data_IF_973562976289
#
_entry.id   IF_973562976289
#
_cell.length_a   1.000
_cell.length_b   1.000
_cell.length_c   1.000
_cell.angle_alpha   90.00
_cell.angle_beta   90.00
_cell.angle_gamma   90.00
#
_symmetry.space_group_name_H-M   'P 1'
#
loop_
_entity.id
_entity.type
_entity.pdbx_description
1 polymer ?
#
# COMPACT_ATOMS: atom_id res chain seq x y z
N UNK A 1 38.26 -19.71 8.40
CA UNK A 1 38.00 -18.92 6.97
C UNK A 1 36.19 -17.95 7.76
N UNK A 2 36.55 -17.21 8.39
CA UNK A 2 35.32 -16.12 8.89
C UNK A 2 34.54 -15.32 7.97
N UNK A 3 33.51 -15.71 7.55
CA UNK A 3 32.13 -15.10 6.94
C UNK A 3 31.98 -13.96 7.68
N UNK A 4 32.15 -12.96 6.72
CA UNK A 4 31.37 -11.27 7.47
C UNK A 4 30.35 -10.97 7.11
N UNK A 5 29.32 -11.57 7.79
CA UNK A 5 28.50 -11.25 7.42
C UNK A 5 27.87 -10.17 7.61
N UNK A 6 27.54 -9.30 6.30
CA UNK A 6 27.03 -7.93 5.81
C UNK A 6 25.83 -7.87 6.32
N UNK A 7 25.65 -6.81 7.22
CA UNK A 7 24.26 -6.46 7.73
C UNK A 7 23.89 -5.17 6.53
N UNK A 8 22.67 -4.81 6.93
CA UNK A 8 21.87 -3.52 6.07
C UNK A 8 22.06 -2.87 6.33
N UNK A 9 22.84 -2.10 7.78
CA UNK A 9 23.54 -1.22 8.27
C UNK A 9 24.61 -0.58 7.98
N UNK A 10 25.82 -1.69 7.24
CA UNK A 10 26.83 -1.87 7.11
C UNK A 10 26.55 -0.98 5.36
N UNK A 11 25.99 -1.86 4.92
CA UNK A 11 25.67 -0.61 3.62
C UNK A 11 25.33 0.64 3.41
N UNK A 12 24.30 1.10 4.24
CA UNK A 12 23.99 2.47 4.29
C UNK A 12 25.12 3.26 5.21
N UNK A 13 25.98 2.88 5.88
CA UNK A 13 27.01 3.84 6.32
C UNK A 13 27.96 3.71 5.35
N UNK A 14 28.19 2.83 4.29
CA UNK A 14 29.44 2.79 3.59
C UNK A 14 28.79 3.38 2.29
N UNK A 15 27.68 3.93 1.99
CA UNK A 15 27.17 4.96 1.19
C UNK A 15 27.58 6.42 1.35
N UNK A 16 27.47 6.58 3.01
CA UNK A 16 27.67 7.64 3.60
C UNK A 16 29.18 8.46 3.65
N UNK A 17 30.21 7.40 3.66
CA UNK A 17 31.34 7.56 3.18
C UNK A 17 31.68 7.88 2.19
N UNK A 18 31.10 7.03 1.02
CA UNK A 18 31.47 7.79 -0.58
C UNK A 18 31.17 8.68 -0.85
N UNK A 19 29.78 9.48 -0.35
CA UNK A 19 29.94 10.85 -0.67
C UNK A 19 30.54 11.81 -0.24
N UNK A 20 31.04 11.59 1.18
CA UNK A 20 31.74 12.55 1.49
C UNK A 20 33.14 12.62 0.74
N UNK A 21 33.78 11.07 0.17
CA UNK A 21 35.23 11.52 -0.92
C UNK A 21 34.64 12.38 -2.04
N UNK A 22 34.00 12.48 -2.81
CA UNK A 22 33.12 13.18 -3.56
C UNK A 22 33.40 14.76 -3.78
N UNK A 23 33.35 15.08 -2.32
CA UNK A 23 33.07 16.60 -1.81
C UNK A 23 31.93 17.10 -1.92
N UNK A 24 30.74 16.48 -2.59
CA UNK A 24 29.42 16.89 -2.83
C UNK A 24 28.98 17.45 -1.29
N UNK A 25 29.14 18.78 -1.79
CA UNK A 25 28.65 19.70 -0.15
C UNK A 25 27.13 19.30 0.11
N UNK A 26 26.83 19.31 1.39
CA UNK A 26 25.42 18.75 2.15
C UNK A 26 24.49 19.89 1.33
N UNK A 27 24.60 20.47 0.35
CA UNK A 27 23.86 21.94 -0.05
C UNK A 27 22.41 21.29 -0.94
N UNK A 28 22.46 19.71 -0.78
CA UNK A 28 21.09 19.43 -1.35
C UNK A 28 20.62 19.20 -0.57
N UNK A 29 20.59 18.62 0.70
CA UNK A 29 20.13 18.37 2.16
C UNK A 29 18.84 19.82 2.11
N UNK A 30 19.50 20.66 2.22
CA UNK A 30 18.65 22.05 2.05
C UNK A 30 18.08 22.67 1.34
N UNK A 31 17.75 22.26 -0.18
CA UNK A 31 17.29 22.30 -0.56
C UNK A 31 15.55 22.08 -1.10
N UNK A 32 15.25 21.02 -0.01
CA UNK A 32 13.91 20.18 0.21
C UNK A 32 13.26 21.06 1.37
N UNK A 33 14.09 21.87 2.03
CA UNK A 33 13.05 22.71 3.38
C UNK A 33 12.88 24.25 3.15
N UNK A 34 12.62 24.58 1.44
CA UNK A 34 12.15 25.83 0.96
C UNK A 34 11.52 25.63 -0.10
N UNK A 35 10.68 24.08 0.03
CA UNK A 35 9.47 23.84 -0.85
C UNK A 35 8.18 24.61 0.01
N UNK A 36 8.01 25.20 -0.65
CA UNK A 36 6.47 26.29 -0.56
C UNK A 36 5.33 25.55 0.72
N UNK A 37 4.72 25.07 1.42
CA UNK A 37 3.97 24.11 1.60
C UNK A 37 2.84 23.24 0.68
N UNK A 38 3.18 22.69 0.19
CA UNK A 38 2.52 21.61 -1.17
C UNK A 38 1.10 21.46 -0.21
N UNK A 39 0.37 22.23 -1.22
CA UNK A 39 -1.26 21.72 -0.96
C UNK A 39 -1.91 21.24 -2.06
N UNK A 40 -2.51 19.92 -2.04
CA UNK A 40 -2.79 19.08 -3.00
C UNK A 40 -3.93 19.74 -3.57
N UNK A 41 -4.38 19.49 -4.40
CA UNK A 41 -5.60 20.29 -4.94
C UNK A 41 -6.74 19.22 -4.53
N UNK A 42 -7.82 19.75 -4.07
CA UNK A 42 -9.17 19.49 -4.05
C UNK A 42 -10.16 19.13 -4.30
N UNK A 43 -10.58 18.29 -5.30
CA UNK A 43 -11.77 17.98 -5.69
C UNK A 43 -13.09 17.53 -4.67
N UNK A 44 -14.31 17.44 -5.23
CA UNK A 44 -15.25 17.43 -4.16
C UNK A 44 -15.72 15.55 -4.58
N UNK A 45 -15.33 15.35 -5.59
CA UNK A 45 -15.33 13.88 -5.98
C UNK A 45 -14.40 13.21 -5.06
N UNK A 46 -13.48 14.01 -4.25
CA UNK A 46 -12.69 13.12 -3.27
C UNK A 46 -12.99 13.37 -1.59
N UNK A 47 -13.67 14.24 -1.54
CA UNK A 47 -14.65 14.58 -0.40
C UNK A 47 -14.92 13.23 0.16
N UNK A 48 -15.66 12.35 0.17
CA UNK A 48 -15.56 11.25 1.32
C UNK A 48 -14.48 10.55 1.77
N UNK A 49 -12.92 11.33 0.97
CA UNK A 49 -12.05 10.28 1.66
C UNK A 49 -11.72 11.43 3.05
N UNK A 50 -12.11 12.31 3.42
CA UNK A 50 -12.04 13.28 4.47
C UNK A 50 -13.37 12.87 5.28
N UNK A 51 -14.08 12.48 4.71
CA UNK A 51 -15.69 11.70 6.01
C UNK A 51 -15.56 10.67 6.20
N UNK A 52 -14.62 9.98 6.19
CA UNK A 52 -14.56 8.29 6.65
C UNK A 52 -14.22 8.92 7.61
N UNK A 53 -14.53 8.12 8.84
CA UNK A 53 -14.63 7.90 10.24
C UNK A 53 -13.44 7.03 10.27
N UNK A 54 -12.77 7.33 11.33
CA UNK A 54 -11.32 6.54 12.15
C UNK A 54 -10.72 7.04 12.60
N UNK A 55 -10.12 6.94 13.95
CA UNK A 55 -8.63 7.12 13.90
C UNK A 55 -7.57 6.94 12.87
N UNK A 56 -7.23 5.56 12.89
CA UNK A 56 -6.38 5.08 12.20
C UNK A 56 -7.27 4.59 10.76
N UNK A 57 -6.42 5.01 9.16
CA UNK A 57 -6.67 5.43 8.26
C UNK A 57 -5.79 4.48 7.39
N UNK A 58 -5.96 3.42 6.57
CA UNK A 58 -4.90 2.52 5.82
C UNK A 58 -5.49 2.36 4.26
N UNK A 59 -4.14 2.30 3.29
CA UNK A 59 -5.30 2.78 1.82
C UNK A 59 -4.40 1.36 1.61
N UNK A 60 -4.70 0.10 0.84
CA UNK A 60 -4.37 -1.02 0.64
C UNK A 60 -4.55 -1.19 -0.54
N UNK A 61 -3.34 -1.25 -1.69
CA UNK A 61 -3.64 -0.73 -3.60
C UNK A 61 -2.78 -2.50 -4.11
N UNK A 62 -3.66 -3.20 -4.89
CA UNK A 62 -3.38 -4.45 -5.27
C UNK A 62 -3.22 -4.45 -6.45
N UNK A 63 -2.27 -5.06 -7.46
CA UNK A 63 -2.72 -5.22 -8.91
C UNK A 63 -2.85 -6.49 -9.68
N UNK A 64 -3.10 -7.41 -9.09
CA UNK A 64 -3.20 -9.17 -9.64
C UNK A 64 -4.08 -9.62 -8.93
N UNK A 65 -4.61 -11.39 -8.84
CA UNK A 65 -5.32 -11.71 -8.25
C UNK A 65 -4.72 -12.26 -7.02
N UNK A 66 -3.60 -12.71 -6.48
CA UNK A 66 -2.79 -12.78 -5.60
C UNK A 66 -2.69 -11.60 -4.11
N UNK A 67 -2.33 -10.43 -5.30
CA UNK A 67 -2.55 -9.02 -3.96
C UNK A 67 -3.91 -8.72 -3.75
N UNK A 68 -5.32 -9.21 -4.45
CA UNK A 68 -6.39 -8.90 -4.20
C UNK A 68 -6.96 -9.69 -3.28
N UNK A 69 -6.70 -11.22 -3.15
CA UNK A 69 -6.89 -12.04 -2.13
C UNK A 69 -6.10 -11.55 -0.66
N UNK A 70 -4.39 -11.38 -0.48
CA UNK A 70 -3.62 -10.72 0.32
C UNK A 70 -4.25 -9.26 0.63
N UNK A 71 -4.37 -8.46 0.02
CA UNK A 71 -5.39 -7.41 0.64
C UNK A 71 -6.56 -7.02 1.47
N UNK A 72 -7.57 -8.18 0.85
CA UNK A 72 -8.93 -8.49 2.11
C UNK A 72 -7.77 -9.05 3.59
N UNK A 73 -6.64 -10.24 3.03
CA UNK A 73 -6.53 -10.75 4.54
C UNK A 73 -5.70 -9.27 5.13
N UNK A 74 -4.86 -8.61 4.80
CA UNK A 74 -4.25 -7.86 5.72
C UNK A 74 -5.22 -7.03 6.17
N UNK A 75 -6.28 -6.47 5.25
CA UNK A 75 -7.64 -5.81 5.42
C UNK A 75 -8.10 -6.28 7.20
N UNK A 76 -8.22 -7.78 6.86
CA UNK A 76 -8.76 -8.23 8.58
C UNK A 76 -7.53 -8.18 9.82
N UNK A 77 -6.63 -8.47 9.22
CA UNK A 77 -5.33 -8.55 10.09
C UNK A 77 -5.24 -7.27 10.87
N UNK A 78 -5.27 -6.15 9.78
CA UNK A 78 -5.17 -4.41 10.50
C UNK A 78 -6.25 -4.50 11.67
N UNK A 79 -7.88 -4.91 11.10
CA UNK A 79 -8.94 -4.56 12.21
C UNK A 79 -8.16 -5.00 13.81
N UNK A 80 -7.93 -7.04 13.76
CA UNK A 80 -7.26 -7.64 15.07
C UNK A 80 -6.47 -6.94 15.69
N UNK A 81 -5.16 -6.29 14.78
CA UNK A 81 -4.05 -6.10 15.53
C UNK A 81 -4.53 -3.96 15.94
N UNK A 82 -5.12 -3.47 15.48
CA UNK A 82 -5.54 -2.45 15.58
C UNK A 82 -6.46 -2.59 17.11
N UNK A 83 -6.97 -3.67 17.62
CA UNK A 83 -8.62 -4.15 18.48
C UNK A 83 -7.26 -4.61 19.34
N UNK A 84 -6.30 -5.36 19.08
CA UNK A 84 -5.20 -6.05 20.23
C UNK A 84 -4.40 -5.32 20.44
N UNK A 85 -3.80 -4.32 19.56
CA UNK A 85 -2.64 -2.94 20.35
C UNK A 85 -2.81 -2.21 20.90
N UNK A 86 -4.43 -1.57 20.48
CA UNK A 86 -4.52 0.25 20.69
C UNK A 86 -6.21 0.20 20.96
N UNK A 87 -6.88 -1.28 21.58
CA UNK A 87 -8.30 -1.48 21.91
C UNK A 87 -9.38 -0.48 21.09
N UNK A 88 -8.91 -0.83 19.92
CA UNK A 88 -9.42 0.37 18.64
C UNK A 88 -10.77 -0.78 18.57
N UNK A 89 -12.00 0.13 18.12
CA UNK A 89 -13.35 -0.40 18.04
C UNK A 89 -13.47 -0.64 15.98
N UNK A 90 -13.53 -1.55 15.54
CA UNK A 90 -13.76 -1.36 14.23
C UNK A 90 -14.28 -0.07 13.38
N UNK A 91 -15.42 0.42 13.94
CA UNK A 91 -15.59 2.02 13.60
C UNK A 91 -14.15 2.73 13.56
N UNK A 92 -13.01 2.91 14.38
CA UNK A 92 -11.92 3.54 14.84
C UNK A 92 -11.09 3.13 13.43
N UNK A 93 -11.06 2.60 12.73
CA UNK A 93 -10.38 2.17 11.50
C UNK A 93 -10.99 1.78 10.20
N UNK A 94 -10.73 2.78 9.34
CA UNK A 94 -10.98 3.23 7.68
C UNK A 94 -9.73 2.52 7.14
N UNK A 95 -10.79 1.47 6.45
CA UNK A 95 -9.40 0.94 5.34
C UNK A 95 -9.84 0.68 4.06
N UNK A 96 -9.62 1.08 3.02
CA UNK A 96 -9.70 1.44 1.70
C UNK A 96 -8.81 0.55 0.84
N UNK A 97 -9.63 -0.83 0.25
CA UNK A 97 -8.97 -1.68 -0.73
C UNK A 97 -9.22 -1.40 -1.91
N UNK A 98 -8.42 -0.94 -2.83
CA UNK A 98 -7.77 -0.40 -4.09
C UNK A 98 -7.43 -1.88 -5.19
N UNK A 99 -8.37 -2.47 -5.88
CA UNK A 99 -8.51 -3.31 -6.68
C UNK A 99 -8.18 -2.57 -8.36
N UNK A 100 -6.48 -2.51 -8.56
CA UNK A 100 -6.40 -2.40 -10.26
C UNK A 100 -5.94 -3.18 -10.86
N UNK A 101 -5.69 -2.83 -12.11
CA UNK A 101 -4.85 -4.26 -13.05
C UNK A 101 -5.71 -5.11 -12.83
N UNK A 102 -5.29 -6.22 -13.20
CA UNK A 102 -5.59 -7.67 -13.43
C UNK A 102 -6.44 -7.91 -11.90
N UNK A 103 -6.70 -7.27 -10.86
CA UNK A 103 -6.89 -7.27 -9.36
C UNK A 103 -8.74 -6.54 -9.67
N UNK A 104 -8.65 -5.82 -10.81
CA UNK A 104 -10.07 -5.00 -10.76
C UNK A 104 -11.15 -5.91 -11.17
N UNK A 105 -10.71 -7.32 -11.51
CA UNK A 105 -11.99 -8.26 -11.42
C UNK A 105 -12.84 -8.28 -10.54
N UNK A 106 -11.42 -8.57 -9.33
CA UNK A 106 -12.33 -8.68 -7.74
C UNK A 106 -13.22 -7.87 -7.58
N UNK A 107 -13.19 -6.37 -7.57
CA UNK A 107 -13.84 -5.42 -7.64
C UNK A 107 -15.64 -5.77 -7.87
N UNK A 108 -16.14 -6.27 -8.93
CA UNK A 108 -17.25 -6.32 -9.65
C UNK A 108 -17.85 -7.56 -9.01
N UNK A 109 -18.96 -7.15 -8.24
CA UNK A 109 -20.44 -8.13 -8.43
C UNK A 109 -20.32 -9.59 -8.58
N UNK A 110 -21.75 -10.48 -8.30
CA UNK A 110 -21.68 -11.19 -8.56
C UNK A 110 -22.16 -11.72 -10.18
N UNK A 111 -23.15 -10.61 -10.30
CA UNK A 111 -23.86 -10.04 -11.60
C UNK A 111 -22.90 -10.69 -13.06
N UNK A 112 -21.51 -9.54 -12.97
CA UNK A 112 -20.73 -9.61 -13.59
C UNK A 112 -19.74 -10.83 -13.63
N UNK A 113 -19.57 -11.70 -12.31
CA UNK A 113 -19.05 -12.64 -12.17
C UNK A 113 -19.98 -13.96 -13.31
N UNK A 114 -21.03 -13.92 -12.68
CA UNK A 114 -21.61 -15.09 -13.15
C UNK A 114 -21.97 -14.65 -15.01
N UNK A 115 -21.71 -13.66 -15.60
CA UNK A 115 -21.51 -13.32 -17.45
C UNK A 115 -20.44 -13.26 -18.04
N UNK A 116 -19.33 -13.16 -17.07
CA UNK A 116 -17.84 -12.68 -17.38
C UNK A 116 -17.37 -13.64 -16.58
N UNK A 117 -17.32 -14.41 -16.18
CA UNK A 117 -16.01 -14.79 -14.57
C UNK A 117 -15.16 -15.46 -15.89
N UNK A 118 -15.73 -16.11 -16.77
CA UNK A 118 -14.16 -16.82 -17.71
C UNK A 118 -13.77 -16.44 -18.62
N UNK A 119 -13.70 -15.45 -18.78
CA UNK A 119 -12.68 -14.39 -19.11
C UNK A 119 -12.20 -13.21 -18.01
N UNK A 120 -12.72 -13.40 -16.97
CA UNK A 120 -12.08 -13.03 -15.91
C UNK A 120 -10.86 -13.91 -15.27
N UNK A 121 -11.45 -14.88 -15.18
CA UNK A 121 -10.45 -16.02 -15.18
C UNK A 121 -9.47 -16.50 -15.83
N UNK A 122 -9.32 -16.31 -16.96
CA UNK A 122 -8.37 -16.09 -17.80
C UNK A 122 -7.51 -14.59 -17.90
N UNK A 123 -8.00 -13.91 -17.60
CA UNK A 123 -7.21 -12.27 -17.86
C UNK A 123 -6.18 -11.84 -16.27
N UNK A 124 -7.22 -12.58 -15.22
CA UNK A 124 -6.29 -12.68 -14.16
C UNK A 124 -5.16 -13.89 -14.07
N UNK A 125 -5.32 -14.87 -14.56
CA UNK A 125 -4.87 -15.96 -14.60
C UNK A 125 -4.87 -16.48 -13.10
N UNK A 126 -6.43 -16.90 -12.79
CA UNK A 126 -6.95 -17.23 -11.70
C UNK A 126 -7.79 -18.19 -11.88
N UNK A 127 -8.18 -19.49 -11.05
CA UNK A 127 -8.99 -20.11 -11.26
C UNK A 127 -10.17 -20.47 -10.34
N UNK A 128 -11.20 -20.09 -10.90
CA UNK A 128 -12.21 -19.81 -9.45
C UNK A 128 -12.82 -21.36 -9.14
N UNK A 129 -12.57 -21.37 -7.95
CA UNK A 129 -12.88 -22.42 -7.05
C UNK A 129 -14.21 -23.05 -7.22
N UNK A 130 -15.06 -22.04 -7.01
CA UNK A 130 -16.53 -22.32 -7.56
C UNK A 130 -16.88 -22.81 -8.56
N UNK A 131 -16.23 -22.80 -9.78
CA UNK A 131 -16.23 -23.37 -11.24
C UNK A 131 -15.86 -24.68 -11.04
#
# INVERSE_FOLDING_TARGET
MKSDKWTRRSLMTGFGAIAAAFGVRPALARAQTSAGSFRPARHELDAWLDEMPGQHRVFIDSADAQGAGNAVLYANNLYRANQSAYSLDPHDVAIVVCFRHLATVFGYNDAMWAKYGEHFSRLASFTDPGT
#
